data_IF_725221004537
#
_entry.id   IF_725221004537
#
_cell.length_a   1.000
_cell.length_b   1.000
_cell.length_c   1.000
_cell.angle_alpha   90.00
_cell.angle_beta   90.00
_cell.angle_gamma   90.00
#
_symmetry.space_group_name_H-M   'P 1'
#
loop_
_entity.id
_entity.type
_entity.pdbx_description
1 polymer ?
#
# COMPACT_ATOMS: atom_id res chain seq x y z
N UNK A 1 -0.84 14.03 26.96
CA UNK A 1 0.00 15.21 25.92
C UNK A 1 -1.35 14.67 24.64
N UNK A 2 -2.30 15.23 23.86
CA UNK A 2 -2.54 15.01 22.46
C UNK A 2 -1.48 14.93 21.44
N UNK A 3 -1.80 14.07 20.82
CA UNK A 3 -0.94 14.01 19.47
C UNK A 3 -0.50 15.19 18.59
N UNK A 4 0.53 15.33 18.04
CA UNK A 4 0.84 16.62 17.21
C UNK A 4 -0.01 16.27 16.12
N UNK A 5 -0.97 16.92 15.29
CA UNK A 5 -1.30 16.90 13.88
C UNK A 5 -1.07 16.05 12.88
N UNK A 6 0.78 16.51 13.02
CA UNK A 6 2.05 16.04 12.32
C UNK A 6 2.15 14.10 12.50
N UNK A 7 1.92 13.88 13.78
CA UNK A 7 1.69 12.42 14.25
C UNK A 7 0.34 11.67 13.72
N UNK A 8 -0.74 12.17 14.15
CA UNK A 8 -1.64 12.12 13.93
C UNK A 8 -1.72 11.50 12.11
N UNK A 9 -1.75 12.42 11.18
CA UNK A 9 -1.42 12.25 10.14
C UNK A 9 -0.66 11.17 9.53
N UNK A 10 0.95 10.96 10.14
CA UNK A 10 1.31 9.70 10.40
C UNK A 10 1.22 8.52 10.13
N UNK A 11 0.40 8.58 11.42
CA UNK A 11 -0.62 6.56 11.83
C UNK A 11 -1.65 6.79 10.79
N UNK A 12 -2.29 7.67 9.78
CA UNK A 12 -3.43 7.32 9.00
C UNK A 12 -2.73 7.51 7.71
N UNK A 13 -1.82 7.86 7.33
CA UNK A 13 -0.96 8.02 5.71
C UNK A 13 -0.63 6.53 5.91
N UNK A 14 0.32 5.79 7.08
CA UNK A 14 0.74 4.81 7.16
C UNK A 14 -0.45 3.42 7.21
N UNK A 15 -1.39 3.91 7.89
CA UNK A 15 -2.85 2.93 7.99
C UNK A 15 -2.92 2.86 6.58
N UNK A 16 -3.40 3.77 5.58
CA UNK A 16 -3.78 3.67 4.10
C UNK A 16 -2.85 2.99 3.68
N UNK A 17 -1.52 3.56 3.40
CA UNK A 17 -0.29 2.56 3.33
C UNK A 17 -0.34 1.51 2.97
N UNK A 18 -0.78 0.72 4.55
CA UNK A 18 -0.41 -0.90 4.92
C UNK A 18 -1.28 -1.24 4.08
N UNK A 19 -2.83 -0.84 4.02
CA UNK A 19 -4.17 -1.05 3.82
C UNK A 19 -3.47 -1.85 2.27
N UNK A 20 -3.28 -0.57 1.17
CA UNK A 20 -2.22 -1.07 0.02
C UNK A 20 -1.46 -2.05 0.04
N UNK A 21 -0.32 -2.15 0.81
CA UNK A 21 0.25 -3.34 0.74
C UNK A 21 -0.13 -4.83 1.16
N UNK A 22 -1.45 -4.97 2.14
CA UNK A 22 -2.14 -5.67 1.55
C UNK A 22 -2.67 -6.02 0.58
N UNK A 23 -3.29 -5.50 -0.19
CA UNK A 23 -3.85 -5.54 -1.20
C UNK A 23 -2.86 -5.33 -2.13
N UNK A 24 -2.05 -5.22 -2.87
CA UNK A 24 -0.76 -5.60 -3.70
C UNK A 24 -0.39 -7.03 -3.44
N UNK A 25 -0.17 -7.54 -2.23
CA UNK A 25 0.34 -8.89 -1.98
C UNK A 25 -0.44 -9.93 -1.76
N UNK A 26 -1.81 -9.49 -2.11
CA UNK A 26 -3.00 -10.52 -2.38
C UNK A 26 -3.07 -11.19 -3.70
N UNK A 27 -3.90 -12.19 -3.94
CA UNK A 27 -3.99 -12.62 -5.36
C UNK A 27 -5.29 -11.75 -6.12
N UNK A 28 -4.81 -11.70 -7.55
CA UNK A 28 -5.23 -10.57 -8.68
C UNK A 28 -7.41 -10.95 -7.91
N UNK A 29 -7.61 -11.58 -7.96
CA UNK A 29 -9.14 -12.00 -7.06
C UNK A 29 -9.60 -11.07 -6.22
N UNK A 30 -8.39 -11.03 -4.99
CA UNK A 30 -8.92 -10.44 -3.92
C UNK A 30 -8.18 -8.84 -3.97
N UNK A 31 -7.35 -8.79 -5.06
CA UNK A 31 -7.12 -7.33 -5.05
C UNK A 31 -7.94 -6.65 -5.95
N UNK A 32 -8.62 -6.85 -6.84
CA UNK A 32 -10.52 -6.46 -7.20
C UNK A 32 -11.29 -6.61 -6.49
N UNK A 33 -11.66 -7.35 -5.41
CA UNK A 33 -12.45 -7.20 -3.88
C UNK A 33 -11.97 -5.71 -3.16
N UNK A 34 -10.69 -5.84 -2.86
CA UNK A 34 -10.39 -4.85 -1.68
C UNK A 34 -10.10 -3.05 -2.71
N UNK A 35 -10.01 -3.19 -3.57
CA UNK A 35 -9.90 -2.26 -4.49
C UNK A 35 -11.43 -1.61 -5.12
N UNK A 36 -12.78 -2.75 -5.08
CA UNK A 36 -14.04 -2.61 -4.88
C UNK A 36 -13.84 -2.54 -6.97
N UNK A 37 -12.96 -3.09 -7.54
CA UNK A 37 -13.48 -3.40 -8.67
C UNK A 37 -13.84 -2.09 -10.07
N UNK A 38 -12.95 -1.08 -9.21
CA UNK A 38 -12.98 -0.08 -10.62
C UNK A 38 -11.48 0.29 -10.92
N UNK A 39 -11.04 0.41 -11.87
CA UNK A 39 -9.42 0.94 -12.35
C UNK A 39 -8.31 0.50 -11.61
N UNK A 40 -8.46 -0.65 -10.59
CA UNK A 40 -8.09 -1.50 -9.41
C UNK A 40 -6.34 -1.22 -10.08
N UNK A 41 -6.23 -1.32 -11.14
CA UNK A 41 -4.39 -1.59 -11.59
C UNK A 41 -4.00 -0.45 -11.92
N UNK A 42 -4.56 0.58 -11.88
CA UNK A 42 -3.94 1.79 -11.36
C UNK A 42 -4.46 2.86 -11.14
N UNK A 43 -5.55 2.33 -9.42
CA UNK A 43 -5.65 2.97 -8.12
C UNK A 43 -4.71 2.41 -7.56
N UNK A 44 -4.12 0.90 -7.73
CA UNK A 44 -3.56 0.16 -6.47
C UNK A 44 -1.43 1.00 -6.84
N UNK A 45 -1.75 1.05 -7.94
CA UNK A 45 -0.22 1.91 -8.05
C UNK A 45 -0.07 3.07 -7.44
N UNK A 46 -0.95 4.01 -7.74
CA UNK A 46 -0.66 5.06 -7.50
C UNK A 46 -1.30 4.98 -5.76
N UNK A 47 -2.27 4.72 -5.16
CA UNK A 47 -2.20 4.09 -3.77
C UNK A 47 -0.74 3.84 -3.23
N UNK A 48 0.02 2.85 -4.02
CA UNK A 48 1.34 2.60 -3.31
C UNK A 48 2.45 3.38 -3.36
N UNK A 49 2.37 4.12 -4.39
CA UNK A 49 3.34 5.50 -4.65
C UNK A 49 3.00 6.60 -3.44
N UNK A 50 1.93 6.29 -3.36
CA UNK A 50 1.48 7.33 -2.08
C UNK A 50 2.24 7.05 -0.69
N UNK A 51 3.28 5.98 -0.91
CA UNK A 51 3.83 5.42 0.43
C UNK A 51 5.36 6.84 0.44
N UNK A 52 5.47 7.31 -0.35
CA UNK A 52 6.71 8.46 -0.49
C UNK A 52 6.56 9.14 0.43
N UNK A 53 4.81 9.84 0.54
CA UNK A 53 4.82 10.92 2.03
C UNK A 53 5.65 10.11 3.43
N UNK A 54 5.52 8.86 3.78
CA UNK A 54 6.09 8.46 4.66
C UNK A 54 7.55 8.46 4.76
N UNK A 55 8.53 8.88 3.94
CA UNK A 55 9.91 8.89 3.84
C UNK A 55 10.35 9.87 4.64
N UNK A 56 11.00 10.24 5.47
CA UNK A 56 12.09 11.18 6.48
C UNK A 56 10.87 12.07 7.41
N UNK A 57 10.25 11.13 7.61
CA UNK A 57 9.30 11.31 8.92
C UNK A 57 9.57 11.22 9.85
N UNK A 58 10.52 10.07 10.05
CA UNK A 58 10.73 9.81 11.29
C UNK A 58 10.44 8.31 11.66
N UNK A 59 9.32 7.83 10.98
CA UNK A 59 8.35 6.80 11.55
C UNK A 59 8.44 5.47 11.03
N UNK A 60 9.52 5.30 9.89
CA UNK A 60 10.24 4.20 9.61
C UNK A 60 11.77 4.14 10.12
N UNK A 61 12.73 2.89 10.69
CA UNK A 61 14.00 3.16 10.36
C UNK A 61 14.80 3.05 9.13
N UNK A 62 16.16 3.17 9.02
CA UNK A 62 16.44 3.14 7.30
C UNK A 62 16.48 2.28 6.35
N UNK A 63 16.20 0.95 7.28
CA UNK A 63 16.46 -0.14 6.37
C UNK A 63 14.92 -0.35 5.91
N UNK A 64 14.58 -0.16 7.05
CA UNK A 64 12.85 0.03 6.32
C UNK A 64 12.17 1.39 5.34
N UNK A 65 12.99 2.25 5.40
CA UNK A 65 12.86 3.55 4.36
C UNK A 65 13.50 2.52 2.90
N UNK A 66 14.60 2.09 3.12
CA UNK A 66 15.04 1.52 2.06
C UNK A 66 14.23 0.61 1.81
N UNK A 67 13.80 -0.39 1.97
CA UNK A 67 13.01 -1.59 1.80
C UNK A 67 11.62 -0.69 1.26
N UNK A 68 10.81 0.27 1.39
CA UNK A 68 9.87 0.68 0.81
C UNK A 68 10.49 1.46 -0.65
N UNK A 69 11.13 1.75 -0.34
CA UNK A 69 11.72 3.24 -1.62
C UNK A 69 12.07 1.54 -3.03
N UNK A 70 12.64 0.44 -2.75
CA UNK A 70 12.75 -0.42 -3.65
C UNK A 70 11.34 -0.60 -4.01
N UNK A 71 10.17 -0.81 -2.99
CA UNK A 71 8.90 -1.52 -3.40
C UNK A 71 8.68 0.20 -4.64
N UNK A 72 8.82 0.78 -4.24
CA UNK A 72 8.03 2.02 -4.59
C UNK A 72 8.70 2.39 -6.54
N UNK A 73 10.09 1.98 -6.49
CA UNK A 73 10.83 2.06 -7.70
C UNK A 73 10.64 0.99 -8.63
N UNK A 74 10.23 -0.10 -7.98
CA UNK A 74 9.51 -0.97 -9.02
C UNK A 74 8.14 -1.41 -9.04
N UNK A 75 6.89 -0.88 -8.41
CA UNK A 75 5.47 -0.16 -8.82
C UNK A 75 5.63 0.64 -9.55
N UNK A 76 6.83 1.65 -9.96
CA UNK A 76 6.18 3.49 -10.39
C UNK A 76 6.41 2.54 -11.95
N UNK A 77 7.15 1.69 -12.50
CA UNK A 77 7.20 1.24 -14.21
C UNK A 77 6.15 0.67 -14.52
N UNK A 78 5.43 0.31 -14.21
CA UNK A 78 4.10 -0.93 -13.79
C UNK A 78 2.74 -0.02 -15.17
N UNK A 79 3.13 -0.92 -16.35
CA UNK A 79 2.76 -0.17 -17.71
C UNK A 79 0.40 -0.41 -16.96
N UNK A 80 0.29 0.39 -16.21
CA UNK A 80 -0.81 0.11 -15.59
C UNK A 80 -1.77 0.91 -17.35
N UNK A 81 -1.44 1.73 -18.12
CA UNK A 81 -2.32 2.69 -18.88
C UNK A 81 -2.20 1.45 -20.49
N UNK A 82 -1.52 0.82 -20.21
CA UNK A 82 -1.32 -0.61 -21.25
C UNK A 82 -2.25 -1.51 -20.79
N UNK A 83 -3.06 -2.09 -19.58
CA UNK A 83 -4.01 -2.81 -19.00
C UNK A 83 -5.15 -2.42 -19.53
N UNK A 84 -6.12 -3.52 -19.25
CA UNK A 84 -7.44 -2.88 -19.33
C UNK A 84 -7.83 -2.35 -18.33
N UNK A 85 -8.90 -1.10 -18.09
CA UNK A 85 -9.42 -0.21 -16.93
C UNK A 85 -10.76 0.17 -17.64
N UNK A 86 -11.65 0.48 -16.21
CA UNK A 86 -12.85 0.79 -16.20
C UNK A 86 -13.57 0.43 -15.05
N UNK A 87 -14.85 -0.04 -14.82
CA UNK A 87 -15.64 -0.73 -13.64
C UNK A 87 -16.23 -2.10 -14.40
N UNK A 88 -16.11 -3.02 -12.93
CA UNK A 88 -16.35 -4.56 -13.09
C UNK A 88 -15.32 -5.23 -12.95
N UNK A 89 -15.84 -6.26 -12.28
CA UNK A 89 -14.82 -7.43 -11.94
C UNK A 89 -14.19 -7.80 -13.15
N UNK A 90 -14.44 -8.12 -14.36
CA UNK A 90 -14.24 -8.64 -15.50
C UNK A 90 -13.01 -7.99 -15.54
N UNK A 91 -12.97 -6.64 -15.98
CA UNK A 91 -11.61 -6.02 -16.40
C UNK A 91 -10.46 -5.63 -15.81
N UNK A 92 -10.94 -5.55 -14.68
CA UNK A 92 -10.06 -5.32 -13.03
C UNK A 92 -8.95 -6.79 -13.08
N UNK A 93 -9.85 -8.19 -12.92
CA UNK A 93 -9.23 -9.01 -12.62
C UNK A 93 -8.26 -9.39 -14.29
N UNK A 94 -9.02 -8.85 -15.22
CA UNK A 94 -7.78 -9.07 -16.47
C UNK A 94 -6.55 -8.19 -16.18
N UNK A 95 -6.51 -6.99 -15.77
CA UNK A 95 -5.46 -6.02 -15.50
C UNK A 95 -4.58 -6.70 -14.25
N UNK A 96 -5.24 -7.22 -13.39
CA UNK A 96 -4.79 -7.64 -11.87
C UNK A 96 -3.79 -8.83 -11.93
N UNK A 97 -4.16 -9.99 -13.16
CA UNK A 97 -3.49 -10.85 -13.77
C UNK A 97 -2.14 -10.82 -14.60
N UNK A 98 -2.15 -9.13 -15.05
CA UNK A 98 -0.62 -8.87 -15.66
C UNK A 98 0.42 -9.48 -15.00
N UNK A 99 1.36 -10.49 -15.79
CA UNK A 99 2.51 -10.84 -15.21
C UNK A 99 3.65 -9.54 -14.74
N UNK A 100 3.30 -8.28 -14.66
CA UNK A 100 4.68 -7.13 -14.01
C UNK A 100 4.19 -7.31 -12.65
N UNK A 101 3.27 -7.77 -12.11
CA UNK A 101 2.53 -7.68 -10.80
C UNK A 101 3.05 -8.72 -10.18
N UNK A 102 3.14 -9.92 -10.58
CA UNK A 102 3.86 -10.89 -9.67
C UNK A 102 5.20 -10.53 -9.02
N UNK A 103 6.39 -10.01 -9.58
CA UNK A 103 7.47 -9.46 -8.77
C UNK A 103 6.66 -8.34 -7.32
N UNK A 104 5.94 -7.67 -7.73
CA UNK A 104 5.32 -7.13 -6.89
C UNK A 104 4.34 -7.48 -5.73
N UNK A 105 4.06 -8.58 -6.15
CA UNK A 105 3.48 -9.23 -4.83
C UNK A 105 3.88 -9.54 -3.97
N UNK A 106 4.82 -10.10 -4.22
CA UNK A 106 6.38 -11.10 -3.43
C UNK A 106 6.88 -9.98 -2.80
N UNK A 107 7.15 -8.91 -3.28
CA UNK A 107 7.87 -7.58 -2.51
C UNK A 107 6.79 -6.96 -2.02
N UNK A 108 5.70 -6.59 -2.05
CA UNK A 108 4.64 -6.55 -0.86
C UNK A 108 4.33 -7.46 0.44
N UNK A 109 4.52 -8.70 -0.05
CA UNK A 109 4.71 -9.70 1.09
C UNK A 109 6.00 -9.30 2.36
N UNK A 110 7.03 -9.67 1.70
CA UNK A 110 8.56 -9.31 2.34
C UNK A 110 7.99 -7.80 2.88
N UNK A 111 7.80 -6.64 2.46
CA UNK A 111 7.77 -4.98 3.23
C UNK A 111 6.82 -5.72 4.15
N UNK A 112 5.68 -6.18 3.88
CA UNK A 112 4.68 -6.09 5.32
C UNK A 112 5.24 -7.24 6.68
N UNK A 113 6.45 -8.03 5.98
CA UNK A 113 6.87 -8.20 7.27
C UNK A 113 8.02 -8.31 7.95
N UNK A 114 8.51 -7.13 6.59
CA UNK A 114 9.71 -5.89 7.18
C UNK A 114 9.20 -4.83 8.42
N UNK A 115 8.20 -4.50 7.93
CA UNK A 115 6.72 -3.51 8.57
C UNK A 115 6.16 -3.74 9.34
N UNK A 116 6.48 -5.09 10.05
CA UNK A 116 5.61 -5.46 11.48
C UNK A 116 5.72 -5.09 12.39
N UNK A 117 6.76 -4.18 12.69
CA UNK A 117 7.16 -3.50 14.23
C UNK A 117 6.76 -2.03 14.19
N UNK A 118 6.50 -1.47 12.81
CA UNK A 118 5.83 -0.59 12.87
C UNK A 118 4.24 -0.59 12.52
N UNK A 119 3.68 -1.56 12.08
CA UNK A 119 2.36 -2.42 12.38
C UNK A 119 1.94 -2.32 13.39
N UNK A 120 2.37 -2.72 14.55
CA UNK A 120 1.82 -3.16 15.71
C UNK A 120 2.09 -1.56 16.52
N UNK A 121 3.25 -0.91 16.81
CA UNK A 121 3.10 0.32 16.99
C UNK A 121 2.08 1.32 16.48
N UNK A 122 1.40 1.54 15.45
CA UNK A 122 0.27 1.76 14.53
C UNK A 122 -0.71 1.77 14.81
N UNK A 123 -1.08 0.30 14.80
CA UNK A 123 -2.25 -0.54 15.79
C UNK A 123 -2.78 -0.38 16.99
N UNK A 124 -1.37 -0.01 18.19
CA UNK A 124 -1.68 0.42 19.38
C UNK A 124 -2.07 1.99 19.48
N UNK A 125 -1.20 2.79 18.29
CA UNK A 125 -1.80 3.91 18.80
C UNK A 125 -2.96 4.33 18.33
N UNK A 126 -3.92 3.72 17.59
CA UNK A 126 -5.36 3.57 16.67
C UNK A 126 -6.21 2.70 17.89
N UNK A 127 -5.78 2.26 18.48
CA UNK A 127 -6.35 1.44 19.95
C UNK A 127 -6.64 2.51 20.59
N UNK A 128 -5.94 3.91 21.46
CA UNK A 128 -5.43 4.53 21.86
C UNK A 128 -6.47 5.87 21.58
N UNK A 129 -6.59 6.15 19.84
CA UNK A 129 -7.67 7.03 19.32
C UNK A 129 -8.33 6.39 18.94
N UNK A 130 -9.81 6.04 19.28
CA UNK A 130 -10.56 5.20 18.00
C UNK A 130 -11.42 6.26 17.33
N UNK A 131 -11.46 7.53 17.17
CA UNK A 131 -11.96 8.46 16.60
C UNK A 131 -11.25 8.75 15.04
N UNK A 132 -10.40 7.89 14.97
CA UNK A 132 -9.17 8.04 13.92
C UNK A 132 -9.11 6.86 12.95
N UNK A 133 -10.09 5.94 13.72
CA UNK A 133 -10.45 4.31 13.22
C UNK A 133 -10.82 4.09 11.63
#
# INVERSE_FOLDING_TARGET
>A
MLPSSEEEARHITYRTFLHTLEALAAAPETQCELMGDFNTAWEIRDDALAGHYLMGTGFFSAPQESAVLELLAAVRPIPVNDMPAGSGRAVNLAAMRHPAWEPIRDMARNLIMTLAPVTEINREYLRHHPDMR
#
